data_IF_953043995130
#
_entry.id   IF_953043995130
#
_cell.length_a   1.000
_cell.length_b   1.000
_cell.length_c   1.000
_cell.angle_alpha   90.00
_cell.angle_beta   90.00
_cell.angle_gamma   90.00
#
_symmetry.space_group_name_H-M   'P 1'
#
loop_
_entity.id
_entity.type
_entity.pdbx_description
1 polymer ?
#
# COMPACT_ATOMS: atom_id res chain seq x y z
N UNK A 1 -3.82 21.18 -36.97
CA UNK A 1 -2.76 20.89 -36.45
C UNK A 1 -3.13 20.05 -35.65
N UNK A 2 -2.96 18.43 -35.37
CA UNK A 2 -2.53 17.75 -34.84
C UNK A 2 -2.57 17.57 -33.02
N UNK A 3 -3.70 17.58 -31.89
CA UNK A 3 -2.91 18.00 -30.85
C UNK A 3 -2.10 17.04 -30.43
N UNK A 4 -1.06 16.92 -29.18
CA UNK A 4 -0.12 16.10 -29.26
C UNK A 4 -1.02 15.19 -28.47
N UNK A 5 -0.74 13.82 -28.40
CA UNK A 5 -1.51 12.75 -28.37
C UNK A 5 -0.97 12.36 -26.61
N UNK A 6 -0.22 13.21 -26.47
CA UNK A 6 -0.21 13.06 -24.35
C UNK A 6 -0.15 15.12 -24.05
N UNK A 7 -0.79 15.32 -22.86
CA UNK A 7 -0.63 16.50 -22.46
C UNK A 7 -0.85 16.71 -21.09
N UNK A 8 -1.00 17.69 -20.32
CA UNK A 8 -0.77 17.79 -19.05
C UNK A 8 -2.62 17.18 -18.87
N UNK A 9 -3.14 17.25 -19.12
CA UNK A 9 -5.21 17.10 -19.09
C UNK A 9 -4.82 15.70 -19.15
N UNK A 10 -3.61 15.19 -20.05
CA UNK A 10 -4.05 12.98 -20.28
C UNK A 10 -3.37 12.91 -18.81
N UNK A 11 -2.05 13.39 -18.30
CA UNK A 11 -1.47 13.31 -16.81
C UNK A 11 -2.60 13.08 -16.11
N UNK A 12 -3.31 13.68 -15.57
CA UNK A 12 -4.08 14.47 -14.84
C UNK A 12 -5.25 13.26 -14.54
N UNK A 13 -5.76 12.92 -15.85
CA UNK A 13 -7.07 11.91 -16.20
C UNK A 13 -6.46 10.51 -16.13
N UNK A 14 -4.99 10.06 -15.90
CA UNK A 14 -4.21 9.29 -15.67
C UNK A 14 -4.22 8.98 -14.50
N UNK A 15 -4.25 9.85 -13.40
CA UNK A 15 -4.27 9.62 -12.25
C UNK A 15 -4.98 9.65 -11.36
N UNK A 16 -6.38 10.54 -12.03
CA UNK A 16 -7.68 10.20 -11.72
C UNK A 16 -8.41 8.24 -11.65
N UNK A 17 -7.54 7.95 -13.12
CA UNK A 17 -8.05 6.76 -13.32
C UNK A 17 -7.51 5.51 -11.94
N UNK A 18 -6.46 6.29 -11.62
CA UNK A 18 -5.37 5.27 -10.33
C UNK A 18 -6.04 5.76 -9.29
N UNK A 19 -6.69 6.84 -9.11
CA UNK A 19 -7.25 7.23 -7.83
C UNK A 19 -6.14 7.98 -7.07
N UNK A 20 -6.03 8.54 -8.15
CA UNK A 20 -4.17 9.81 -7.48
C UNK A 20 -4.75 10.67 -7.97
N UNK A 21 -3.47 12.17 -7.73
CA UNK A 21 -3.79 13.26 -8.60
C UNK A 21 -2.09 13.92 -9.19
N UNK A 22 -1.93 14.57 -10.45
CA UNK A 22 -1.23 15.15 -10.72
C UNK A 22 -0.84 16.12 -9.81
N UNK A 23 0.13 17.01 -9.23
CA UNK A 23 0.42 17.78 -8.58
C UNK A 23 1.29 19.07 -9.23
N UNK A 24 1.68 17.83 -10.59
CA UNK A 24 2.55 19.11 -11.64
C UNK A 24 1.84 20.00 -12.41
N UNK A 25 1.82 21.18 -12.80
CA UNK A 25 1.00 22.25 -13.19
C UNK A 25 1.45 22.30 -14.63
N UNK A 26 2.76 22.20 -14.95
CA UNK A 26 3.32 21.75 -16.34
C UNK A 26 3.40 20.70 -17.00
N UNK A 27 3.11 20.72 -18.07
CA UNK A 27 3.92 19.26 -19.22
C UNK A 27 5.00 20.00 -19.87
N UNK A 28 6.20 19.13 -19.45
CA UNK A 28 7.47 19.79 -20.17
C UNK A 28 8.06 18.75 -21.36
N UNK A 29 7.07 17.60 -21.72
CA UNK A 29 7.50 16.81 -22.23
C UNK A 29 6.98 14.99 -21.92
N UNK A 30 7.39 14.10 -22.78
CA UNK A 30 6.95 12.76 -22.42
C UNK A 30 8.37 11.95 -21.33
N UNK A 31 9.10 12.79 -21.33
CA UNK A 31 10.65 12.01 -20.72
C UNK A 31 10.49 13.30 -19.59
N UNK A 32 10.33 14.58 -19.46
CA UNK A 32 10.59 15.09 -18.06
C UNK A 32 9.40 14.44 -16.88
N UNK A 33 10.08 14.50 -15.64
CA UNK A 33 9.03 14.28 -14.44
C UNK A 33 8.03 15.17 -13.97
N UNK A 34 7.33 14.10 -14.02
CA UNK A 34 5.85 15.23 -13.33
C UNK A 34 5.57 14.54 -11.56
N UNK A 35 5.21 15.79 -11.09
CA UNK A 35 5.06 14.94 -9.37
C UNK A 35 3.44 14.36 -9.26
N UNK A 36 3.23 13.35 -8.63
CA UNK A 36 1.71 12.46 -8.80
C UNK A 36 1.95 12.35 -6.89
N UNK A 37 0.44 11.88 -6.78
CA UNK A 37 0.46 11.68 -5.38
C UNK A 37 -0.80 10.20 -5.63
N UNK A 38 -0.87 9.09 -5.23
CA UNK A 38 -1.59 8.20 -5.37
C UNK A 38 -2.83 8.59 -3.87
N UNK A 39 -3.55 7.32 -4.34
CA UNK A 39 -5.38 7.09 -3.23
C UNK A 39 -4.27 6.93 -1.71
N UNK A 40 -2.73 5.92 -1.47
CA UNK A 40 -2.63 5.95 -0.35
C UNK A 40 -1.47 7.39 0.38
N UNK A 41 -1.53 8.13 -0.54
CA UNK A 41 -1.11 9.71 -0.43
C UNK A 41 0.90 9.42 -0.48
N UNK A 42 1.40 8.68 -1.11
CA UNK A 42 2.81 8.72 -1.46
C UNK A 42 2.74 9.54 -2.70
N UNK A 43 3.89 10.44 -2.70
CA UNK A 43 4.39 11.69 -3.41
C UNK A 43 5.54 10.70 -4.29
N UNK A 44 5.06 10.78 -5.70
CA UNK A 44 6.46 10.34 -6.14
C UNK A 44 7.11 11.02 -8.14
N UNK A 45 7.95 10.94 -8.29
CA UNK A 45 8.20 11.26 -9.62
C UNK A 45 8.44 10.44 -10.61
N UNK A 46 7.30 10.78 -11.60
CA UNK A 46 7.26 9.71 -12.79
C UNK A 46 7.10 10.75 -13.85
N UNK A 47 7.63 10.03 -15.30
CA UNK A 47 7.38 10.79 -16.32
C UNK A 47 6.31 9.56 -17.23
N UNK A 48 5.69 10.72 -18.19
CA UNK A 48 4.39 10.22 -19.33
C UNK A 48 4.93 8.93 -20.29
N UNK A 49 6.50 8.86 -20.06
CA UNK A 49 6.28 7.39 -21.07
C UNK A 49 6.27 6.19 -20.09
N UNK A 50 6.40 6.39 -18.62
CA UNK A 50 6.25 5.19 -17.89
C UNK A 50 4.92 4.68 -17.81
N UNK A 51 4.45 5.74 -17.34
CA UNK A 51 2.44 5.36 -17.83
C UNK A 51 2.36 4.70 -18.96
N UNK A 52 2.44 5.20 -19.99
CA UNK A 52 1.99 5.09 -21.59
C UNK A 52 2.83 3.92 -21.88
N UNK A 53 3.88 3.43 -21.25
CA UNK A 53 5.01 2.10 -21.98
C UNK A 53 4.65 0.99 -20.72
N UNK A 54 4.73 1.03 -19.35
CA UNK A 54 5.43 0.33 -18.88
C UNK A 54 4.01 0.46 -17.90
N UNK A 55 2.88 0.92 -18.06
CA UNK A 55 1.74 0.73 -17.50
C UNK A 55 1.68 1.21 -15.81
N UNK A 56 3.08 1.67 -15.50
CA UNK A 56 3.21 1.50 -13.72
C UNK A 56 3.01 3.28 -13.29
N UNK A 57 2.31 3.20 -12.47
CA UNK A 57 1.50 4.33 -11.71
C UNK A 57 2.45 4.63 -10.23
N UNK A 58 2.29 4.17 -9.01
CA UNK A 58 2.93 4.56 -8.21
C UNK A 58 4.03 3.55 -7.42
N UNK A 59 5.20 3.86 -7.96
CA UNK A 59 6.64 2.87 -7.17
C UNK A 59 6.09 2.31 -6.10
N UNK A 60 5.78 2.91 -4.63
CA UNK A 60 5.77 2.80 -3.42
C UNK A 60 4.47 1.47 -3.86
N UNK A 61 3.82 1.67 -4.24
CA UNK A 61 2.46 1.03 -4.77
C UNK A 61 2.95 -0.79 -5.19
N UNK A 62 3.86 0.17 -6.63
CA UNK A 62 3.63 -1.18 -6.96
C UNK A 62 4.95 -2.00 -6.75
N UNK A 63 6.14 -1.67 -5.51
CA UNK A 63 6.97 -2.49 -5.03
C UNK A 63 6.61 -3.22 -4.08
N UNK A 64 6.84 -4.22 -4.37
CA UNK A 64 6.43 -5.25 -3.40
C UNK A 64 7.69 -5.42 -2.55
N UNK A 65 8.83 -4.89 -2.27
CA UNK A 65 9.62 -4.66 -1.29
C UNK A 65 10.28 -3.85 -0.65
N UNK A 66 9.30 -2.41 -1.10
CA UNK A 66 9.57 -1.16 -0.12
C UNK A 66 9.29 -1.71 1.22
N UNK A 67 10.56 -1.53 1.90
CA UNK A 67 10.32 -1.55 3.46
C UNK A 67 9.79 -0.28 4.35
N UNK A 68 8.65 -0.57 5.01
CA UNK A 68 7.47 -0.16 5.15
C UNK A 68 8.25 0.77 6.52
N UNK A 69 8.46 1.87 6.63
CA UNK A 69 8.64 2.10 8.30
C UNK A 69 7.85 1.66 9.49
N UNK A 70 8.23 1.41 10.64
CA UNK A 70 7.54 0.90 11.44
C UNK A 70 5.83 1.77 11.67
N UNK A 71 6.40 3.26 11.83
CA UNK A 71 5.38 4.62 12.06
C UNK A 71 4.23 4.29 10.67
N UNK A 72 4.65 3.67 9.17
CA UNK A 72 3.57 3.38 8.57
C UNK A 72 2.89 1.97 8.97
N UNK A 73 3.69 1.05 9.06
CA UNK A 73 2.86 -0.05 9.68
C UNK A 73 2.09 -0.29 10.37
N UNK A 74 2.13 0.81 11.59
CA UNK A 74 1.50 0.94 12.76
C UNK A 74 -0.15 1.86 12.15
N UNK A 75 0.29 2.31 11.52
CA UNK A 75 -0.97 3.66 11.12
C UNK A 75 -1.62 2.74 9.96
N UNK A 76 -1.33 1.97 9.01
CA UNK A 76 -2.00 1.34 8.21
C UNK A 76 -3.17 -0.01 8.88
N UNK A 77 -2.36 -0.55 10.41
CA UNK A 77 -3.18 -1.48 11.48
C UNK A 77 -3.98 -0.53 11.73
N UNK A 78 -3.83 0.20 12.30
CA UNK A 78 -4.98 1.42 13.23
C UNK A 78 -5.61 1.69 12.24
N UNK A 79 -5.66 2.30 11.29
CA UNK A 79 -6.74 2.73 10.04
C UNK A 79 -7.53 1.85 9.37
N UNK A 80 -7.13 0.72 9.63
CA UNK A 80 -8.29 -0.65 9.72
C UNK A 80 -8.84 -1.01 10.69
N UNK A 81 -8.89 -0.77 11.83
CA UNK A 81 -9.41 -0.86 13.43
C UNK A 81 -9.24 -1.88 13.76
N UNK A 82 -7.43 -2.10 13.85
CA UNK A 82 -6.55 -3.09 14.36
C UNK A 82 -5.39 -2.37 15.33
N UNK A 83 -4.67 -3.21 15.76
CA UNK A 83 -3.67 -2.27 16.95
C UNK A 83 -3.27 -3.71 16.43
N UNK A 84 -1.56 -3.11 16.77
CA UNK A 84 -0.32 -3.78 16.50
C UNK A 84 0.18 -4.10 17.86
N UNK A 85 0.70 -5.26 18.01
CA UNK A 85 1.52 -5.58 19.08
C UNK A 85 2.81 -5.35 19.19
N UNK A 86 3.52 -5.85 18.01
CA UNK A 86 4.57 -5.73 17.82
C UNK A 86 5.41 -4.60 17.73
N UNK A 87 6.62 -4.58 18.79
CA UNK A 87 7.17 -3.32 18.89
C UNK A 87 8.28 -2.89 17.88
N UNK A 88 8.76 -3.89 16.93
CA UNK A 88 9.45 -3.78 15.73
C UNK A 88 9.03 -4.47 15.04
N UNK A 89 9.60 -3.75 13.72
CA UNK A 89 9.51 -4.08 12.02
C UNK A 89 11.08 -3.85 11.25
N UNK A 90 11.33 -5.14 10.71
CA UNK A 90 12.33 -5.31 9.87
C UNK A 90 12.00 -5.51 8.68
N UNK A 91 11.04 -6.47 8.00
CA UNK A 91 10.96 -6.33 6.85
C UNK A 91 9.39 -6.58 6.53
N UNK A 92 8.65 -7.17 5.35
CA UNK A 92 7.62 -7.50 4.83
C UNK A 92 6.92 -8.48 4.98
N UNK A 93 7.82 -9.68 4.91
CA UNK A 93 7.76 -11.08 5.70
C UNK A 93 8.14 -11.57 6.65
N UNK A 94 8.64 -10.03 7.82
CA UNK A 94 8.13 -10.69 9.19
C UNK A 94 7.01 -11.22 9.67
N UNK A 95 6.41 -11.95 10.36
CA UNK A 95 5.66 -11.65 10.86
C UNK A 95 4.73 -10.42 11.96
N UNK A 96 3.92 -10.32 12.02
CA UNK A 96 3.63 -9.06 12.83
C UNK A 96 2.34 -10.06 14.05
N UNK A 97 2.27 -9.50 15.16
CA UNK A 97 1.19 -9.60 16.23
C UNK A 97 0.06 -8.37 16.01
N UNK A 98 -0.63 -8.84 15.57
CA UNK A 98 -2.44 -8.02 14.86
C UNK A 98 -3.58 -8.47 15.80
N UNK A 99 -3.77 -7.11 16.23
CA UNK A 99 -5.42 -7.46 16.75
C UNK A 99 -6.39 -6.67 16.10
N UNK A 100 -7.62 -7.29 15.71
CA UNK A 100 -8.86 -6.04 15.17
C UNK A 100 -9.42 -5.76 15.97
N UNK A 101 -10.56 -4.99 15.69
CA UNK A 101 -11.47 -4.46 16.32
C UNK A 101 -12.49 -5.20 17.23
N UNK A 102 -12.41 -6.41 16.62
CA UNK A 102 -13.31 -7.96 17.36
C UNK A 102 -12.54 -8.31 18.25
N UNK A 103 -11.32 -7.97 18.62
CA UNK A 103 -10.44 -8.63 19.81
C UNK A 103 -9.88 -9.82 18.84
N UNK A 104 -9.97 -10.51 17.77
CA UNK A 104 -9.39 -11.67 17.09
C UNK A 104 -7.87 -11.24 17.19
N UNK A 105 -6.67 -12.44 17.30
CA UNK A 105 -5.33 -11.92 17.71
C UNK A 105 -4.44 -12.86 16.49
N UNK A 106 -3.92 -12.60 15.19
CA UNK A 106 -3.36 -13.58 13.93
C UNK A 106 -1.79 -12.79 14.42
N UNK A 107 -1.62 -13.53 13.05
CA UNK A 107 0.24 -13.16 13.17
C UNK A 107 0.11 -13.33 11.64
N UNK A 108 -0.09 -12.45 10.76
CA UNK A 108 0.52 -12.02 9.11
C UNK A 108 0.88 -11.66 9.16
N UNK A 109 1.82 -11.24 7.86
CA UNK A 109 3.05 -10.33 7.31
C UNK A 109 2.46 -9.53 6.75
N UNK A 110 3.06 -8.56 6.62
CA UNK A 110 3.12 -7.43 6.56
C UNK A 110 2.61 -7.38 4.51
N UNK A 111 2.89 -8.21 3.92
CA UNK A 111 2.90 -8.38 2.79
C UNK A 111 1.74 -8.83 2.56
N UNK A 112 0.84 -9.23 2.99
CA UNK A 112 -0.12 -10.31 2.99
C UNK A 112 -1.41 -9.31 3.43
N UNK A 113 -1.05 -8.63 4.24
CA UNK A 113 -1.76 -7.42 5.34
C UNK A 113 -2.31 -6.23 3.96
N UNK A 114 -1.26 -5.36 3.19
CA UNK A 114 -1.13 -4.57 2.45
C UNK A 114 -1.44 -4.80 0.77
N UNK A 115 -0.55 -5.80 0.43
CA UNK A 115 -0.35 -6.44 -1.21
C UNK A 115 -1.90 -6.67 -1.18
N UNK A 116 -2.00 -8.38 -0.35
CA UNK A 116 -2.91 -9.06 -0.69
C UNK A 116 -4.47 -9.02 -0.05
N UNK A 117 -4.53 -7.37 0.18
CA UNK A 117 -5.64 -6.62 1.01
C UNK A 117 -5.86 -7.91 2.30
N UNK A 118 -5.49 -8.35 3.05
CA UNK A 118 -5.77 -9.94 3.51
C UNK A 118 -6.20 -9.04 4.93
N UNK A 119 -7.02 -9.15 5.33
CA UNK A 119 -7.18 -9.13 6.99
C UNK A 119 -7.61 -10.62 7.93
N UNK A 120 -8.39 -10.14 9.38
CA UNK A 120 -8.44 -10.95 9.99
C UNK A 120 -9.21 -12.14 9.31
N UNK A 121 -8.70 -13.57 9.93
CA UNK A 121 -9.16 -14.88 8.87
C UNK A 121 -10.28 -15.27 9.97
N UNK A 122 -10.73 -14.63 10.88
CA UNK A 122 -11.99 -15.28 11.88
C UNK A 122 -13.36 -14.31 11.07
N UNK A 123 -12.71 -12.75 10.67
CA UNK A 123 -13.83 -11.71 10.62
C UNK A 123 -13.63 -12.04 8.90
N UNK A 124 -12.95 -12.33 8.27
CA UNK A 124 -13.25 -12.85 6.74
C UNK A 124 -13.37 -14.00 6.53
N UNK A 125 -14.06 -15.06 7.12
CA UNK A 125 -14.80 -16.00 6.84
C UNK A 125 -13.85 -17.31 6.49
N UNK A 126 -12.30 -16.69 5.84
CA UNK A 126 -11.49 -17.88 5.05
C UNK A 126 -10.81 -18.81 6.30
N UNK A 127 -11.70 -19.16 7.08
CA UNK A 127 -10.39 -19.65 8.59
C UNK A 127 -9.93 -20.34 8.22
N UNK A 128 -8.40 -20.34 8.45
CA UNK A 128 -7.75 -21.68 9.42
C UNK A 128 -6.32 -20.95 10.11
N UNK A 129 -6.31 -21.13 11.34
CA UNK A 129 -4.89 -20.47 12.08
C UNK A 129 -5.43 -19.47 12.78
N UNK A 130 -5.80 -19.32 14.07
CA UNK A 130 -5.49 -18.81 15.22
C UNK A 130 -4.50 -19.21 15.63
N UNK A 131 -3.05 -18.47 15.82
CA UNK A 131 -2.19 -19.47 16.71
C UNK A 131 -2.40 -18.92 18.72
N UNK A 132 -2.50 -20.05 19.12
CA UNK A 132 -2.52 -19.60 20.23
C UNK A 132 -3.77 -20.69 21.19
N UNK A 133 -3.59 -21.99 21.16
CA UNK A 133 -3.83 -23.19 21.65
C UNK A 133 -2.45 -23.40 22.84
N UNK A 134 -1.44 -22.74 23.52
CA UNK A 134 0.02 -23.53 24.16
C UNK A 134 -0.59 -22.18 25.04
N UNK A 135 -1.33 -22.09 26.30
CA UNK A 135 -1.04 -21.44 27.63
C UNK A 135 -1.17 -22.78 28.10
N UNK A 136 0.38 -22.98 28.42
CA UNK A 136 0.93 -24.09 29.64
C UNK A 136 0.40 -23.46 31.04
N UNK A 137 -0.84 -24.03 31.18
CA UNK A 137 -1.22 -23.45 32.98
C UNK A 137 0.36 -24.64 33.50
N UNK A 138 0.79 -24.05 34.35
CA UNK A 138 1.71 -24.24 35.11
C UNK A 138 0.50 -24.71 36.27
N UNK A 139 0.91 -25.78 36.84
CA UNK A 139 -0.14 -26.40 38.03
C UNK A 139 0.02 -25.35 38.84
#
# INVERSE_FOLDING_TARGET
>A
MALPKYNLEWCQNYAKQHKGECLSKEYLGRTVKLLYRCEKGHEFYATPAVHIHKKSWCNECSNRDVAHTYEFVKEFIESKGGVLFSTEYINVRQKLDVQCEKKHKWNPTFQNLFHNNSWCPVCSGTGRRTYGKRVRVIS
#
